data_IF_089420452212
#
_entry.id   IF_089420452212
#
_cell.length_a   1.000
_cell.length_b   1.000
_cell.length_c   1.000
_cell.angle_alpha   90.00
_cell.angle_beta   90.00
_cell.angle_gamma   90.00
#
_symmetry.space_group_name_H-M   'P 1'
#
loop_
_entity.id
_entity.type
_entity.pdbx_description
1 polymer ?
#
# COMPACT_ATOMS: atom_id res chain seq x y z
N UNK A 1 -3.65 -19.46 20.68
CA UNK A 1 -4.35 -19.25 19.64
C UNK A 1 -5.53 -19.05 20.01
N UNK A 2 -6.33 -18.29 19.06
CA UNK A 2 -7.68 -17.81 19.18
C UNK A 2 -8.42 -18.11 17.82
N UNK A 3 -9.51 -19.34 18.02
CA UNK A 3 -10.08 -19.46 16.99
C UNK A 3 -11.41 -19.00 16.62
N UNK A 4 -12.05 -18.12 15.87
CA UNK A 4 -13.53 -18.36 15.93
C UNK A 4 -14.27 -19.07 15.54
N UNK A 5 -15.72 -19.24 15.31
CA UNK A 5 -16.49 -20.42 15.41
C UNK A 5 -16.88 -20.71 13.64
N UNK A 6 -16.41 -20.28 12.86
CA UNK A 6 -15.58 -20.26 11.54
C UNK A 6 -14.53 -20.95 11.54
N UNK A 7 -13.61 -21.35 9.96
CA UNK A 7 -12.02 -22.00 10.29
C UNK A 7 -11.02 -20.96 10.40
N UNK A 8 -11.72 -19.62 10.64
CA UNK A 8 -10.83 -18.62 10.98
C UNK A 8 -9.83 -18.26 12.35
N UNK A 9 -8.39 -17.96 11.88
CA UNK A 9 -7.75 -18.12 13.34
C UNK A 9 -7.06 -16.58 13.11
N UNK A 10 -6.70 -16.68 14.58
CA UNK A 10 -5.16 -15.74 14.89
C UNK A 10 -4.48 -16.62 15.57
N UNK A 11 -3.38 -16.52 15.01
CA UNK A 11 -1.92 -17.32 15.66
C UNK A 11 -0.83 -15.90 16.16
N UNK A 12 -0.72 -16.61 17.59
CA UNK A 12 0.60 -15.98 17.33
C UNK A 12 2.20 -17.19 17.78
N UNK A 13 3.06 -17.07 17.13
CA UNK A 13 4.28 -18.25 17.24
C UNK A 13 5.29 -17.55 17.73
N UNK A 14 5.91 -18.01 19.09
CA UNK A 14 6.86 -17.34 19.30
C UNK A 14 8.11 -18.75 19.07
N UNK A 15 9.08 -18.46 18.09
CA UNK A 15 10.16 -19.43 18.21
C UNK A 15 11.54 -18.38 18.58
N UNK A 16 12.38 -19.53 18.89
CA UNK A 16 13.85 -18.92 18.94
C UNK A 16 14.51 -17.57 18.00
N UNK A 17 13.94 -17.55 17.31
CA UNK A 17 14.23 -16.95 15.63
C UNK A 17 13.26 -15.87 15.46
N UNK A 18 11.84 -15.72 15.42
CA UNK A 18 11.38 -15.14 15.60
C UNK A 18 9.86 -14.75 16.53
N UNK A 19 8.98 -13.73 16.27
CA UNK A 19 7.70 -13.81 16.59
C UNK A 19 7.23 -13.29 15.78
N UNK A 20 5.84 -14.40 15.00
CA UNK A 20 5.28 -14.57 13.87
C UNK A 20 3.38 -13.88 14.53
N UNK A 21 3.33 -13.35 13.88
CA UNK A 21 1.46 -13.08 13.58
C UNK A 21 0.87 -13.41 12.51
N UNK A 22 0.17 -14.40 12.47
CA UNK A 22 -0.53 -15.26 11.70
C UNK A 22 -2.17 -15.05 11.63
N UNK A 23 -2.29 -15.10 10.59
CA UNK A 23 -4.11 -15.14 10.18
C UNK A 23 -4.47 -16.06 9.11
N UNK A 24 -5.51 -16.35 8.88
CA UNK A 24 -5.90 -16.84 8.04
C UNK A 24 -6.51 -16.37 6.85
N UNK A 25 -6.53 -14.81 6.43
CA UNK A 25 -6.13 -14.68 5.36
C UNK A 25 -5.21 -13.59 5.44
N UNK A 26 -5.03 -13.17 4.47
CA UNK A 26 -4.04 -12.40 3.77
C UNK A 26 -3.43 -11.28 4.70
N UNK A 27 -4.33 -10.75 5.74
CA UNK A 27 -4.25 -9.37 5.96
C UNK A 27 -4.20 -9.56 7.94
N UNK A 28 -3.48 -8.56 8.45
CA UNK A 28 -3.63 -8.00 9.91
C UNK A 28 -4.14 -6.75 10.01
N UNK A 29 -5.33 -6.41 10.74
CA UNK A 29 -5.64 -4.95 10.48
C UNK A 29 -5.96 -4.98 11.92
N UNK A 30 -5.44 -3.98 12.35
CA UNK A 30 -4.97 -3.15 13.47
C UNK A 30 -5.87 -2.20 13.56
N UNK A 31 -7.06 -2.64 14.86
CA UNK A 31 -8.39 -1.87 14.78
C UNK A 31 -8.86 -1.26 16.16
N UNK A 32 -9.19 -0.40 16.46
CA UNK A 32 -9.80 0.62 17.89
C UNK A 32 -11.65 0.10 18.05
N UNK A 33 -11.45 -0.85 18.64
CA UNK A 33 -13.40 -1.20 18.79
C UNK A 33 -13.70 0.18 19.48
N UNK A 34 -12.80 0.82 20.14
CA UNK A 34 -13.96 1.72 20.80
C UNK A 34 -13.92 2.99 20.43
N UNK A 35 -13.60 3.11 19.52
CA UNK A 35 -13.62 4.41 18.40
C UNK A 35 -14.01 4.47 17.25
N UNK A 36 -14.23 2.87 16.69
CA UNK A 36 -14.16 2.43 15.30
C UNK A 36 -13.66 3.12 14.30
N UNK A 37 -12.21 2.71 14.71
CA UNK A 37 -11.06 3.41 13.61
C UNK A 37 -9.68 2.63 13.39
N UNK A 38 -9.12 2.37 12.35
CA UNK A 38 -8.04 1.93 12.12
C UNK A 38 -7.05 2.72 13.54
N UNK A 39 -5.89 2.02 13.61
CA UNK A 39 -4.63 2.45 14.78
C UNK A 39 -4.05 2.69 13.91
N UNK A 40 -2.77 3.51 14.24
CA UNK A 40 -1.77 3.38 13.28
C UNK A 40 -0.49 2.24 14.14
N UNK A 41 0.55 2.41 13.15
CA UNK A 41 1.86 1.28 13.98
C UNK A 41 2.83 2.30 13.52
N UNK A 42 3.55 1.69 14.47
CA UNK A 42 4.54 2.59 15.12
C UNK A 42 5.55 1.57 15.29
N UNK A 43 7.06 1.74 14.20
CA UNK A 43 7.77 0.90 14.23
C UNK A 43 9.01 1.07 14.22
N UNK A 44 10.01 0.79 14.47
CA UNK A 44 11.42 1.37 13.98
C UNK A 44 11.86 1.58 12.34
N UNK A 45 11.21 0.33 11.81
CA UNK A 45 11.41 -0.09 10.29
C UNK A 45 10.72 -1.20 10.16
N UNK A 46 10.60 -1.09 7.96
CA UNK A 46 9.28 -1.69 7.61
C UNK A 46 10.22 -3.19 6.83
N UNK A 47 10.68 -4.11 6.74
CA UNK A 47 11.08 -4.49 6.06
C UNK A 47 9.76 -5.39 5.04
N UNK A 48 10.15 -5.37 3.57
CA UNK A 48 8.95 -6.19 2.93
C UNK A 48 10.18 -7.06 1.87
N UNK A 49 9.38 -8.32 2.25
CA UNK A 49 10.31 -9.45 1.64
C UNK A 49 10.28 -9.16 -0.20
N UNK A 50 11.50 -9.50 -0.10
CA UNK A 50 12.26 -8.97 -1.64
C UNK A 50 13.53 -9.86 -2.67
N UNK A 51 13.52 -11.22 -1.68
CA UNK A 51 14.69 -12.15 -2.44
C UNK A 51 14.47 -12.36 -3.86
N UNK A 52 15.30 -12.29 -4.42
CA UNK A 52 15.16 -12.80 -5.55
C UNK A 52 15.25 -13.89 -6.22
N UNK A 53 15.90 -14.73 -4.94
CA UNK A 53 15.20 -16.10 -5.46
C UNK A 53 14.00 -17.07 -5.66
N UNK A 54 13.38 -15.63 -4.71
CA UNK A 54 11.28 -16.15 -4.56
C UNK A 54 10.47 -15.31 -5.85
N UNK A 55 11.20 -14.75 -6.87
CA UNK A 55 10.39 -13.90 -8.09
C UNK A 55 11.01 -14.70 -8.97
N UNK A 56 10.11 -14.73 -10.15
CA UNK A 56 10.02 -15.16 -11.36
C UNK A 56 9.51 -14.35 -12.18
N UNK A 57 10.00 -14.77 -13.47
CA UNK A 57 9.75 -13.65 -14.99
C UNK A 57 10.24 -12.09 -14.40
N UNK A 58 11.43 -12.04 -14.00
CA UNK A 58 11.82 -10.70 -13.75
C UNK A 58 12.16 -9.85 -14.81
N UNK A 59 11.49 -9.06 -15.05
CA UNK A 59 11.64 -8.01 -15.99
C UNK A 59 12.03 -6.44 -15.47
N UNK A 60 12.71 -5.34 -16.30
CA UNK A 60 12.87 -4.17 -15.77
C UNK A 60 11.58 -3.44 -16.27
N UNK A 61 10.57 -2.72 -15.49
CA UNK A 61 10.12 -1.65 -15.69
C UNK A 61 10.03 -0.45 -16.99
N UNK A 62 9.13 -0.31 -17.46
CA UNK A 62 8.98 0.47 -18.72
C UNK A 62 8.02 1.42 -18.44
N UNK A 63 7.75 2.67 -19.10
CA UNK A 63 6.85 3.20 -18.26
C UNK A 63 6.21 4.16 -17.47
N UNK A 64 6.96 4.22 -16.30
CA UNK A 64 7.37 4.82 -15.02
C UNK A 64 6.74 6.34 -15.10
N UNK A 65 7.73 7.40 -15.77
CA UNK A 65 7.24 8.36 -16.05
C UNK A 65 6.04 8.91 -16.96
N UNK A 66 5.96 7.98 -17.38
CA UNK A 66 4.04 8.10 -18.00
C UNK A 66 3.14 7.47 -16.72
N UNK A 67 3.39 6.58 -16.37
CA UNK A 67 2.16 6.56 -15.26
C UNK A 67 2.15 7.38 -14.07
N UNK A 68 3.71 8.06 -13.06
CA UNK A 68 3.53 8.78 -12.41
C UNK A 68 3.19 10.09 -13.12
N UNK A 69 3.55 10.72 -14.10
CA UNK A 69 2.86 12.13 -14.54
C UNK A 69 1.35 11.97 -14.67
N UNK A 70 0.59 10.87 -15.02
CA UNK A 70 -1.16 10.19 -14.55
C UNK A 70 -1.82 10.49 -13.08
N UNK A 71 -0.78 9.97 -12.00
CA UNK A 71 -1.56 10.30 -10.63
C UNK A 71 -1.35 11.69 -10.26
N UNK A 72 -2.48 11.72 -9.47
CA UNK A 72 -3.14 13.16 -9.29
C UNK A 72 -2.68 13.18 -7.50
N UNK A 73 -2.10 13.81 -6.88
CA UNK A 73 -1.52 13.60 -5.54
C UNK A 73 -2.66 14.83 -4.83
N UNK A 74 -3.27 14.69 -4.17
CA UNK A 74 -4.51 15.39 -3.21
C UNK A 74 -4.41 15.44 -1.34
N UNK A 75 -4.87 16.54 -0.97
CA UNK A 75 -5.33 16.98 -0.20
C UNK A 75 -6.60 16.51 0.51
N UNK A 76 -6.65 15.95 1.29
CA UNK A 76 -8.20 15.44 1.69
C UNK A 76 -8.48 15.39 3.23
N UNK A 77 -9.60 15.42 3.87
CA UNK A 77 -9.97 14.91 5.08
C UNK A 77 -10.70 13.71 5.09
N UNK A 78 -11.12 12.32 5.79
CA UNK A 78 -11.90 11.55 5.83
C UNK A 78 -13.01 12.06 6.77
N UNK A 79 -13.93 11.24 5.77
CA UNK A 79 -15.80 12.05 6.04
C UNK A 79 -15.91 11.04 7.39
N UNK A 80 -16.47 11.87 8.21
CA UNK A 80 -17.35 10.97 9.42
C UNK A 80 -18.80 10.29 8.99
N UNK A 81 -19.11 10.50 7.55
CA UNK A 81 -20.99 10.19 7.34
C UNK A 81 -20.71 8.77 6.41
N UNK A 82 -19.93 7.70 6.64
CA UNK A 82 -20.74 6.57 6.30
C UNK A 82 -21.32 5.71 7.16
N UNK A 83 -22.92 5.37 6.82
CA UNK A 83 -23.44 4.78 7.26
C UNK A 83 -23.57 2.98 6.92
N UNK A 84 -22.34 3.06 6.46
CA UNK A 84 -21.87 1.40 5.40
C UNK A 84 -20.37 1.40 5.50
N UNK A 85 -19.59 2.04 6.15
CA UNK A 85 -18.24 1.82 6.44
C UNK A 85 -18.21 1.45 8.18
N UNK A 86 -17.90 0.00 8.20
CA UNK A 86 -17.72 -0.76 9.34
C UNK A 86 -16.58 0.05 10.32
N UNK A 87 -15.48 0.80 9.15
CA UNK A 87 -14.31 1.39 9.81
C UNK A 87 -14.46 3.00 9.45
N UNK A 88 -14.84 3.41 10.68
CA UNK A 88 -14.59 5.49 11.12
C UNK A 88 -12.77 5.28 10.70
N UNK A 89 -12.24 6.04 9.66
CA UNK A 89 -10.87 6.65 9.77
C UNK A 89 -11.09 7.71 10.50
N UNK A 90 -10.32 7.19 11.55
CA UNK A 90 -10.41 9.15 12.40
C UNK A 90 -9.19 9.71 11.94
N UNK A 91 -8.86 10.59 10.97
CA UNK A 91 -8.35 11.43 11.12
C UNK A 91 -8.75 12.94 11.41
N UNK A 92 -7.63 13.69 12.08
CA UNK A 92 -7.59 14.85 12.82
C UNK A 92 -6.97 15.86 12.12
N UNK A 93 -7.22 16.27 10.91
CA UNK A 93 -6.78 17.21 9.76
C UNK A 93 -6.88 16.66 8.60
N UNK A 94 -5.86 17.36 7.62
CA UNK A 94 -6.05 17.27 6.15
C UNK A 94 -4.85 15.87 6.10
N UNK A 95 -4.95 15.42 5.61
CA UNK A 95 -4.65 14.10 5.06
C UNK A 95 -3.89 14.52 3.98
N UNK A 96 -2.56 13.96 2.97
CA UNK A 96 -1.81 14.07 1.52
C UNK A 96 -2.02 12.55 0.94
N UNK A 97 -2.39 11.60 0.13
CA UNK A 97 -2.43 11.17 -0.57
C UNK A 97 -2.63 11.03 -2.01
N UNK A 98 -3.31 9.56 -2.47
CA UNK A 98 -4.02 9.54 -3.79
C UNK A 98 -5.43 8.33 -3.64
N UNK A 99 -6.10 8.97 -4.72
CA UNK A 99 -7.37 8.05 -4.61
C UNK A 99 -7.09 6.68 -5.33
N UNK A 100 -7.11 5.94 -4.49
CA UNK A 100 -7.31 4.65 -4.67
C UNK A 100 -8.07 3.94 -5.96
N UNK A 101 -8.94 4.57 -6.35
CA UNK A 101 -9.86 4.99 -7.96
C UNK A 101 -9.43 5.21 -8.92
N UNK A 102 -8.40 6.11 -8.95
CA UNK A 102 -7.93 7.06 -10.11
C UNK A 102 -6.38 6.21 -9.72
N UNK A 103 -5.55 5.89 -9.20
CA UNK A 103 -4.21 4.79 -9.44
C UNK A 103 -4.68 3.66 -9.84
N UNK A 104 -5.95 2.80 -9.49
CA UNK A 104 -6.23 1.26 -10.49
C UNK A 104 -6.16 1.76 -11.85
N UNK A 105 -7.17 3.03 -12.06
CA UNK A 105 -6.91 3.39 -13.95
C UNK A 105 -4.76 3.08 -14.21
N UNK A 106 -4.84 3.52 -13.79
CA UNK A 106 -2.89 3.79 -14.00
C UNK A 106 -2.18 2.69 -13.77
N UNK A 107 -2.33 2.43 -12.26
CA UNK A 107 -1.19 1.21 -11.49
C UNK A 107 -2.44 0.13 -11.34
N UNK A 108 -2.73 -0.73 -11.84
CA UNK A 108 -4.08 -1.61 -11.39
C UNK A 108 -3.00 -2.66 -10.27
N UNK A 109 -1.96 -2.83 -10.63
CA UNK A 109 -1.16 -3.75 -9.36
C UNK A 109 -0.97 -3.41 -8.14
N UNK A 110 -0.85 -2.00 -8.00
CA UNK A 110 -0.75 -1.49 -6.80
C UNK A 110 -1.87 -1.32 -5.87
N UNK A 111 -3.38 -1.76 -6.39
CA UNK A 111 -4.26 -1.12 -5.57
C UNK A 111 -4.92 -2.89 -5.64
N UNK A 112 -5.42 -3.06 -4.02
CA UNK A 112 -6.50 -4.36 -3.79
C UNK A 112 -7.56 -3.80 -3.55
N UNK A 113 -8.57 -4.62 -3.49
CA UNK A 113 -9.52 -4.30 -2.73
C UNK A 113 -10.08 -5.48 -1.51
N UNK A 114 -10.93 -4.98 -0.61
CA UNK A 114 -11.11 -5.65 0.53
C UNK A 114 -12.37 -6.41 0.45
N UNK A 115 -12.31 -7.53 1.26
CA UNK A 115 -13.97 -7.92 1.58
C UNK A 115 -14.78 -7.45 2.03
N UNK A 116 -14.77 -6.32 2.40
CA UNK A 116 -15.45 -4.99 2.39
C UNK A 116 -16.04 -4.20 1.23
N UNK A 117 -15.13 -4.08 0.59
CA UNK A 117 -15.11 -3.33 -0.82
C UNK A 117 -14.65 -2.24 -0.65
N UNK A 118 -13.29 -2.11 0.37
CA UNK A 118 -13.07 -0.90 0.26
C UNK A 118 -11.66 -1.18 -0.87
N UNK A 119 -11.14 -0.01 -1.09
CA UNK A 119 -9.95 -0.15 -1.84
C UNK A 119 -8.66 0.45 -1.37
N UNK A 120 -7.49 0.17 -1.48
CA UNK A 120 -6.28 0.08 -0.72
C UNK A 120 -5.61 0.17 -1.53
N UNK A 121 -4.28 1.38 -1.22
CA UNK A 121 -3.09 1.24 -2.49
C UNK A 121 -1.72 0.64 -1.53
N UNK A 122 -0.97 -0.17 -1.98
CA UNK A 122 0.42 -0.56 -1.93
C UNK A 122 1.36 0.22 -2.14
N UNK A 123 1.18 1.99 -1.16
CA UNK A 123 2.49 2.91 -1.55
C UNK A 123 3.72 2.38 -1.57
N UNK A 124 4.52 1.14 -1.07
CA UNK A 124 5.71 1.11 -1.32
C UNK A 124 5.45 0.49 -2.09
N UNK A 125 4.82 -0.23 -3.20
CA UNK A 125 5.21 -1.01 -4.47
C UNK A 125 5.10 0.50 -5.37
N UNK A 126 4.94 1.80 -5.46
CA UNK A 126 4.88 2.78 -6.30
C UNK A 126 6.02 3.42 -6.13
N UNK A 127 7.35 2.96 -5.40
CA UNK A 127 8.27 3.91 -5.45
C UNK A 127 9.24 2.76 -6.55
N UNK A 128 9.44 1.67 -7.26
CA UNK A 128 10.10 0.85 -8.29
C UNK A 128 9.43 1.99 -9.09
N UNK A 129 8.24 2.31 -9.52
CA UNK A 129 7.76 3.06 -10.89
C UNK A 129 8.39 4.60 -10.74
N UNK A 130 8.36 5.20 -9.37
CA UNK A 130 9.24 6.49 -9.05
C UNK A 130 10.78 6.40 -9.59
N UNK A 131 11.28 5.14 -9.56
CA UNK A 131 12.68 5.10 -9.79
C UNK A 131 12.82 4.78 -11.25
N UNK A 132 12.03 4.16 -11.82
CA UNK A 132 12.17 4.26 -13.05
C UNK A 132 11.86 5.85 -13.93
N UNK A 133 10.79 6.28 -13.47
CA UNK A 133 10.54 7.69 -13.78
C UNK A 133 11.43 8.92 -13.88
N UNK A 134 12.32 8.81 -12.79
CA UNK A 134 12.96 9.49 -12.20
C UNK A 134 14.91 9.20 -13.26
N UNK A 135 14.96 7.86 -13.69
CA UNK A 135 15.95 7.45 -14.48
C UNK A 135 15.38 7.88 -16.23
N UNK A 136 14.42 7.92 -16.68
CA UNK A 136 13.96 8.40 -18.30
C UNK A 136 13.85 10.23 -18.11
N UNK A 137 13.43 10.56 -16.75
CA UNK A 137 13.55 12.05 -16.90
C UNK A 137 14.98 12.44 -16.90
N UNK A 138 16.09 11.65 -16.25
CA UNK A 138 17.42 12.25 -16.33
C UNK A 138 18.11 11.75 -17.48
N UNK A 139 17.68 10.74 -18.41
CA UNK A 139 17.89 10.27 -19.68
C UNK A 139 17.82 11.68 -20.97
N UNK A 140 16.23 11.85 -20.61
CA UNK A 140 15.58 13.13 -21.63
C UNK A 140 16.64 14.25 -21.30
N UNK A 141 16.72 15.04 -19.72
CA UNK A 141 17.53 15.98 -19.57
C UNK A 141 18.85 16.00 -19.92
N UNK A 142 19.51 14.76 -20.77
CA UNK A 142 21.39 14.34 -20.98
C UNK A 142 21.06 14.68 -22.26
N UNK A 143 19.69 14.25 -23.11
CA UNK A 143 20.11 14.21 -24.45
C UNK A 143 19.62 15.63 -24.72
N UNK A 144 18.48 16.60 -23.84
CA UNK A 144 18.39 18.41 -24.15
C UNK A 144 19.62 19.04 -24.12
N UNK A 145 20.79 18.28 -23.12
CA UNK A 145 21.76 18.98 -23.09
C UNK A 145 22.66 18.84 -23.99
N UNK A 146 22.56 17.66 -24.75
CA UNK A 146 23.63 17.43 -25.49
C UNK A 146 23.57 17.58 -27.04
N UNK A 147 22.38 18.26 -26.84
CA UNK A 147 21.38 18.82 -28.28
C UNK A 147 21.66 20.41 -28.82
N UNK A 148 22.34 21.01 -27.68
CA UNK A 148 23.02 22.21 -27.62
C UNK A 148 24.13 22.75 -27.83
#
# INVERSE_FOLDING_TARGET
>A
YLKSKTSNFFQIDVTPAATRLASHYDQVVFYNTKTNTFNSIQVKNVYNYSDARAKTNVQSLNNGLNSILQLRPVSYTFSDSSDKSLYKTGGNGNEIGLLAQEVEKVLPNVVITDPDGNKLINYTAIIPVMIDAIKTLQAEVEELKNNK
#
